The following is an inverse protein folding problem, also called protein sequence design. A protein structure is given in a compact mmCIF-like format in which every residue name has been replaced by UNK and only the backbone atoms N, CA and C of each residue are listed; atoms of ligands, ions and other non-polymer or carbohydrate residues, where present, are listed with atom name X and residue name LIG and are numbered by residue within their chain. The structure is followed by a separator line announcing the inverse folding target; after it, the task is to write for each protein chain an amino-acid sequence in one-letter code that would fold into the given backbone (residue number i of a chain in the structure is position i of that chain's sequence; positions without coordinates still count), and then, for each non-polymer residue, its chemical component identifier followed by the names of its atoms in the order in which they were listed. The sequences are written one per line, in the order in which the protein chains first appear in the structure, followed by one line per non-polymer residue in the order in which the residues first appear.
data_IF_015678548108
#
_entry.id   IF_015678548108
#
_cell.length_a   1.000
_cell.length_b   1.000
_cell.length_c   1.000
_cell.angle_alpha   90.00
_cell.angle_beta   90.00
_cell.angle_gamma   90.00
#
_symmetry.space_group_name_H-M   'P 1'
#
loop_
_entity.id
_entity.type
_entity.pdbx_description
1 polymer ?
#
# COMPACT_ATOMS: atom_id res chain seq x y z
N UNK A 1 45.45 -27.55 -24.99
CA UNK A 1 44.79 -26.50 -24.11
C UNK A 1 44.77 -26.88 -22.24
N UNK A 2 45.55 -26.24 -21.84
CA UNK A 2 45.48 -26.34 -19.98
C UNK A 2 44.64 -26.49 -19.67
N UNK A 3 44.08 -27.57 -18.61
CA UNK A 3 42.73 -27.77 -17.97
C UNK A 3 43.49 -27.02 -17.23
N UNK A 4 42.38 -25.83 -17.02
CA UNK A 4 41.91 -24.79 -15.86
C UNK A 4 42.06 -25.58 -14.32
N UNK A 5 42.95 -25.65 -13.34
CA UNK A 5 42.98 -26.40 -11.89
C UNK A 5 41.84 -26.00 -11.45
N UNK A 6 41.05 -26.37 -11.09
CA UNK A 6 39.70 -26.81 -10.11
C UNK A 6 40.65 -26.51 -8.64
N UNK A 7 40.33 -25.41 -7.98
CA UNK A 7 40.71 -25.64 -6.63
C UNK A 7 39.75 -25.43 -5.50
N UNK A 8 39.04 -26.19 -4.82
CA UNK A 8 38.51 -26.70 -3.49
C UNK A 8 38.89 -24.92 -2.73
N UNK A 9 37.70 -23.95 -2.38
CA UNK A 9 38.63 -22.69 -1.56
C UNK A 9 37.18 -22.72 -0.47
N UNK A 10 37.37 -21.95 0.95
CA UNK A 10 36.75 -21.62 1.77
C UNK A 10 36.27 -20.10 1.35
N UNK A 11 35.13 -19.96 1.34
CA UNK A 11 34.36 -18.46 1.29
C UNK A 11 34.11 -17.93 2.33
N UNK A 12 34.43 -17.11 2.83
CA UNK A 12 33.91 -15.90 4.24
C UNK A 12 33.19 -15.16 3.57
N UNK A 13 31.90 -14.86 3.89
CA UNK A 13 31.32 -13.52 3.92
C UNK A 13 30.54 -12.71 4.98
N UNK A 14 31.02 -11.46 5.03
CA UNK A 14 31.26 -10.39 5.99
C UNK A 14 31.48 -11.09 7.57
N UNK A 15 32.52 -12.06 7.35
CA UNK A 15 33.28 -12.72 8.63
C UNK A 15 31.40 -13.16 9.24
N UNK A 16 30.79 -13.80 8.47
CA UNK A 16 29.49 -14.45 9.56
C UNK A 16 28.85 -15.82 8.73
N UNK A 17 29.32 -15.72 7.42
CA UNK A 17 28.40 -16.98 6.19
C UNK A 17 30.42 -17.63 5.56
N UNK A 18 29.83 -18.83 6.32
CA UNK A 18 31.10 -19.69 5.60
C UNK A 18 30.84 -20.73 4.80
N UNK A 19 31.08 -21.07 3.80
CA UNK A 19 30.90 -22.35 2.31
C UNK A 19 32.07 -22.76 2.18
N UNK A 20 32.05 -23.54 0.90
CA UNK A 20 32.79 -24.53 0.46
C UNK A 20 32.36 -23.85 -1.28
N UNK A 21 33.96 -23.10 -1.76
CA UNK A 21 33.14 -22.67 -2.94
C UNK A 21 34.48 -23.09 -3.98
N UNK A 22 34.61 -22.88 -5.40
CA UNK A 22 35.58 -23.02 -6.31
C UNK A 22 35.93 -21.93 -6.63
N UNK A 23 37.83 -22.11 -7.08
CA UNK A 23 38.54 -21.17 -8.01
C UNK A 23 38.70 -21.45 -9.26
N UNK A 24 38.58 -21.43 -10.38
CA UNK A 24 38.78 -21.89 -11.71
C UNK A 24 39.41 -20.63 -12.01
N UNK A 25 40.70 -20.66 -12.64
CA UNK A 25 41.70 -19.94 -13.34
C UNK A 25 42.04 -18.78 -12.10
N UNK A 26 41.48 -17.33 -12.30
CA UNK A 26 41.54 -16.22 -11.86
C UNK A 26 39.86 -15.76 -11.42
N UNK A 27 38.84 -16.87 -11.29
CA UNK A 27 37.28 -16.48 -11.12
C UNK A 27 36.80 -17.47 -9.99
N UNK A 28 36.07 -16.77 -9.32
CA UNK A 28 35.56 -17.22 -7.84
C UNK A 28 34.07 -18.16 -7.76
N UNK A 29 33.86 -19.05 -7.88
CA UNK A 29 32.84 -19.67 -7.58
C UNK A 29 32.69 -19.57 -6.19
N UNK A 30 31.10 -18.80 -5.96
CA UNK A 30 30.36 -18.77 -4.64
C UNK A 30 29.34 -19.46 -4.59
N UNK A 31 29.10 -20.14 -3.37
CA UNK A 31 27.85 -21.26 -3.16
C UNK A 31 26.71 -20.09 -3.35
N UNK A 32 25.69 -20.12 -4.04
CA UNK A 32 24.81 -19.06 -4.01
C UNK A 32 23.66 -19.64 -2.93
N UNK A 33 23.37 -20.22 -2.16
CA UNK A 33 23.25 -20.16 -0.90
C UNK A 33 23.72 -19.38 0.35
N UNK A 34 25.51 -18.61 0.30
CA UNK A 34 25.72 -17.92 0.60
C UNK A 34 25.12 -16.62 -0.01
N UNK A 35 25.39 -16.05 -1.17
CA UNK A 35 24.85 -14.82 -1.80
C UNK A 35 23.51 -14.99 -1.54
N UNK A 36 22.36 -15.76 -1.59
CA UNK A 36 21.06 -15.61 -1.03
C UNK A 36 20.67 -15.43 0.43
N UNK A 37 21.62 -15.78 1.66
CA UNK A 37 21.88 -15.45 3.14
C UNK A 37 22.31 -13.98 3.27
N UNK A 38 23.66 -13.56 2.46
CA UNK A 38 24.01 -12.72 2.48
C UNK A 38 23.14 -11.30 2.31
N UNK A 39 22.60 -11.51 1.26
CA UNK A 39 21.72 -10.43 0.25
C UNK A 39 20.22 -10.97 0.34
N UNK A 40 20.00 -11.32 0.68
CA UNK A 40 18.44 -11.99 0.70
C UNK A 40 17.62 -11.79 -0.76
N UNK A 41 18.56 -12.32 -1.55
CA UNK A 41 17.81 -12.56 -2.82
C UNK A 41 17.26 -13.67 -2.95
N UNK A 42 16.51 -14.12 -4.05
CA UNK A 42 15.66 -15.38 -4.41
C UNK A 42 15.86 -15.82 -6.02
N UNK A 43 15.54 -17.42 -5.94
CA UNK A 43 16.57 -17.89 -7.31
C UNK A 43 15.62 -18.78 -7.61
N UNK A 44 15.47 -19.13 -8.99
CA UNK A 44 14.39 -19.85 -9.66
C UNK A 44 15.21 -20.91 -10.75
N UNK A 45 15.44 -22.23 -10.76
CA UNK A 45 16.05 -23.30 -11.42
C UNK A 45 14.98 -23.52 -12.55
N UNK A 46 15.39 -23.06 -13.70
CA UNK A 46 14.38 -23.87 -14.72
C UNK A 46 15.09 -24.47 -15.76
N UNK A 47 14.46 -26.23 -14.97
CA UNK A 47 15.21 -27.35 -15.55
C UNK A 47 15.37 -27.67 -17.09
N UNK A 48 14.21 -27.08 -17.27
CA UNK A 48 14.34 -27.63 -18.96
C UNK A 48 14.98 -26.44 -20.00
N UNK A 49 15.57 -25.43 -19.54
CA UNK A 49 16.53 -24.42 -19.87
C UNK A 49 17.87 -24.60 -19.58
N UNK A 50 18.20 -25.18 -18.37
CA UNK A 50 19.13 -25.33 -17.77
C UNK A 50 19.38 -24.09 -17.08
N UNK A 51 18.70 -23.17 -17.08
CA UNK A 51 18.79 -22.08 -16.51
C UNK A 51 18.49 -21.29 -15.09
N UNK A 52 19.26 -20.73 -14.19
CA UNK A 52 19.13 -20.93 -12.85
C UNK A 52 18.94 -18.97 -13.13
N UNK A 53 17.93 -17.96 -12.60
CA UNK A 53 17.83 -17.14 -12.28
C UNK A 53 17.25 -16.69 -10.64
N UNK A 54 17.92 -15.18 -11.11
CA UNK A 54 18.40 -14.86 -9.37
C UNK A 54 17.54 -13.36 -9.65
N UNK A 55 16.59 -13.50 -8.73
CA UNK A 55 16.10 -11.49 -8.29
C UNK A 55 16.28 -11.22 -7.27
N UNK A 56 16.32 -10.23 -6.80
CA UNK A 56 15.98 -9.18 -5.42
C UNK A 56 14.71 -9.92 -4.88
N UNK A 57 13.63 -9.89 -5.50
CA UNK A 57 12.59 -10.54 -5.11
C UNK A 57 11.34 -11.57 -6.02
N UNK A 58 10.58 -12.14 -5.39
CA UNK A 58 10.10 -12.50 -6.13
C UNK A 58 8.60 -12.35 -7.18
N UNK A 59 8.73 -11.08 -6.53
CA UNK A 59 7.39 -10.46 -7.36
C UNK A 59 7.76 -9.58 -8.18
N UNK A 60 6.11 -9.25 -8.95
CA UNK A 60 6.25 -8.99 -10.33
C UNK A 60 5.31 -8.00 -10.58
N UNK A 61 5.26 -6.93 -11.20
CA UNK A 61 4.48 -5.76 -11.69
C UNK A 61 3.38 -6.41 -12.95
N UNK A 62 2.24 -6.17 -12.42
CA UNK A 62 1.25 -6.00 -13.57
C UNK A 62 1.38 -4.90 -14.59
N UNK A 63 0.96 -5.13 -15.78
CA UNK A 63 0.79 -3.77 -16.41
C UNK A 63 0.32 -2.22 -16.24
N UNK A 64 0.74 -1.15 -15.98
CA UNK A 64 0.84 -0.36 -15.37
C UNK A 64 -0.25 0.64 -16.41
N UNK A 65 -1.63 0.55 -15.93
CA UNK A 65 -2.56 0.94 -16.72
C UNK A 65 -3.05 2.41 -15.78
N UNK A 66 -3.50 3.17 -16.68
CA UNK A 66 -4.13 5.16 -16.77
C UNK A 66 -5.28 4.48 -15.42
N UNK A 67 -5.44 5.69 -14.72
CA UNK A 67 -6.19 5.23 -13.57
C UNK A 67 -7.53 5.48 -14.51
N UNK A 68 -8.82 5.18 -13.89
CA UNK A 68 -10.18 5.21 -14.33
C UNK A 68 -10.76 5.29 -12.64
N UNK A 69 -11.27 6.09 -12.21
CA UNK A 69 -12.71 5.92 -10.76
C UNK A 69 -13.62 5.16 -11.22
N UNK A 70 -14.29 4.64 -12.65
CA UNK A 70 -15.31 4.14 -12.73
C UNK A 70 -14.43 2.85 -13.01
N UNK A 71 -13.20 2.67 -13.31
CA UNK A 71 -12.74 1.20 -13.78
C UNK A 71 -12.05 0.03 -12.70
N UNK A 72 -10.90 -1.01 -13.05
CA UNK A 72 -10.65 -1.49 -12.39
C UNK A 72 -9.37 -0.31 -10.90
N UNK A 73 -9.97 -1.18 -9.64
CA UNK A 73 -9.38 -0.65 -8.87
C UNK A 73 -8.00 -0.68 -8.63
N UNK A 74 -7.49 -0.14 -9.20
CA UNK A 74 -5.89 -0.49 -9.01
C UNK A 74 -5.60 -1.83 -9.87
N UNK A 75 -5.78 -2.82 -9.58
CA UNK A 75 -5.27 -4.61 -9.69
C UNK A 75 -6.35 -5.15 -8.49
N UNK A 76 -7.17 -4.74 -8.14
CA UNK A 76 -8.10 -5.39 -7.12
C UNK A 76 -8.49 -6.73 -7.53
N UNK A 77 -8.79 -6.84 -9.24
CA UNK A 77 -9.35 -7.93 -9.98
C UNK A 77 -8.61 -9.00 -9.82
N UNK A 78 -6.77 -8.98 -8.81
CA UNK A 78 -5.73 -10.00 -8.73
C UNK A 78 -5.98 -10.23 -7.44
N UNK A 79 -6.59 -9.26 -6.26
CA UNK A 79 -6.50 -9.47 -4.89
C UNK A 79 -7.35 -10.78 -4.94
N UNK A 80 -7.04 -10.88 -3.12
CA UNK A 80 -7.99 -12.32 -2.86
C UNK A 80 -8.26 -11.96 -1.25
N UNK A 81 -9.09 -10.95 -0.97
CA UNK A 81 -9.03 -10.99 0.33
C UNK A 81 -10.12 -11.86 1.25
N UNK A 82 -10.77 -12.72 0.71
CA UNK A 82 -11.16 -13.91 1.21
C UNK A 82 -10.13 -15.00 1.80
N UNK A 83 -8.72 -14.90 1.04
CA UNK A 83 -7.65 -15.48 1.91
C UNK A 83 -6.46 -14.41 3.10
N UNK A 84 -7.22 -13.67 3.35
CA UNK A 84 -6.75 -12.86 4.14
C UNK A 84 -6.83 -13.67 5.61
N UNK A 85 -6.30 -12.79 7.06
CA UNK A 85 -7.00 -13.37 7.93
C UNK A 85 -8.16 -12.64 8.26
N UNK A 86 -8.77 -13.16 8.04
CA UNK A 86 -10.64 -12.94 8.01
C UNK A 86 -11.67 -13.81 8.17
N UNK A 87 -12.72 -13.42 8.84
CA UNK A 87 -13.76 -14.20 9.43
C UNK A 87 -15.07 -13.57 8.82
N UNK A 88 -15.70 -14.23 7.36
CA UNK A 88 -17.36 -13.79 7.03
C UNK A 88 -18.21 -13.70 8.37
N UNK A 89 -19.34 -12.62 8.37
CA UNK A 89 -20.00 -12.88 9.12
C UNK A 89 -21.61 -13.49 8.02
N UNK A 90 -22.79 -13.07 8.89
CA UNK A 90 -23.56 -14.19 8.53
C UNK A 90 -24.09 -13.16 7.17
N UNK A 91 -23.69 -11.84 6.81
CA UNK A 91 -24.11 -11.04 6.01
C UNK A 91 -22.97 -11.10 4.50
N UNK A 92 -22.20 -11.91 5.01
CA UNK A 92 -21.00 -12.02 4.19
C UNK A 92 -19.94 -10.83 3.84
N UNK A 93 -19.85 -10.69 4.91
CA UNK A 93 -18.86 -9.06 5.43
C UNK A 93 -18.05 -9.57 6.04
N UNK A 94 -16.72 -9.30 5.58
CA UNK A 94 -15.51 -9.61 6.15
C UNK A 94 -14.98 -8.81 7.88
N UNK A 95 -14.87 -9.68 8.48
CA UNK A 95 -14.00 -8.95 10.01
C UNK A 95 -12.74 -9.72 10.24
N UNK A 96 -12.03 -8.63 10.32
CA UNK A 96 -10.23 -8.97 10.57
C UNK A 96 -9.68 -9.96 11.76
N UNK A 97 -9.81 -10.65 11.89
CA UNK A 97 -8.93 -11.26 12.97
C UNK A 97 -7.49 -11.03 13.46
N UNK A 98 -7.86 -10.55 14.59
CA UNK A 98 -6.18 -9.80 15.25
C UNK A 98 -6.24 -10.98 16.52
N UNK A 99 -4.85 -10.73 16.76
CA UNK A 99 -4.40 -11.68 18.39
C UNK A 99 -5.10 -11.20 19.68
N UNK A 100 -6.16 -9.93 19.45
CA UNK A 100 -6.55 -9.44 20.29
C UNK A 100 -8.53 -9.08 19.77
N UNK A 101 -8.87 -9.92 19.03
CA UNK A 101 -10.66 -9.87 18.98
C UNK A 101 -10.24 -10.26 16.93
N UNK A 102 -11.56 -9.91 16.78
CA UNK A 102 -11.98 -10.16 15.62
C UNK A 102 -13.00 -9.04 15.22
N UNK A 103 -12.56 -8.19 14.43
CA UNK A 103 -13.17 -6.64 13.93
C UNK A 103 -13.67 -6.66 12.96
N UNK A 104 -14.25 -5.61 13.07
CA UNK A 104 -15.19 -5.06 11.72
C UNK A 104 -13.87 -3.78 10.98
N UNK A 105 -12.84 -3.75 10.11
CA UNK A 105 -11.65 -2.94 9.63
C UNK A 105 -12.30 -2.61 8.02
N UNK A 106 -12.88 -1.22 8.14
CA UNK A 106 -13.36 -0.21 7.53
C UNK A 106 -12.52 -1.15 5.94
N UNK A 107 -11.49 -0.84 6.13
CA UNK A 107 -10.42 -0.67 5.20
C UNK A 107 -10.58 -1.98 4.44
N UNK A 108 -10.29 -3.43 5.43
CA UNK A 108 -10.69 -4.37 5.11
C UNK A 108 -11.87 -5.03 3.99
N UNK A 109 -13.22 -4.44 4.41
CA UNK A 109 -14.01 -4.91 4.06
C UNK A 109 -14.44 -3.51 2.37
N UNK A 110 -14.03 -2.65 2.45
CA UNK A 110 -14.18 -1.43 1.51
C UNK A 110 -12.86 -2.54 0.68
N UNK A 111 -11.91 -2.64 0.92
CA UNK A 111 -11.09 -3.99 -0.19
C UNK A 111 -11.64 -5.05 -0.79
N UNK A 112 -12.66 -5.94 -0.02
CA UNK A 112 -13.67 -6.74 -0.82
C UNK A 112 -14.27 -6.36 -1.48
N UNK A 113 -15.24 -5.37 -1.20
CA UNK A 113 -15.73 -4.62 -2.20
C UNK A 113 -15.25 -4.34 -3.76
N UNK A 114 -14.23 -3.52 -3.18
CA UNK A 114 -13.45 -3.28 -4.60
C UNK A 114 -13.02 -3.87 -5.37
N UNK A 115 -12.46 -4.86 -4.85
CA UNK A 115 -12.13 -6.42 -5.50
C UNK A 115 -13.24 -6.93 -6.14
N UNK A 116 -14.00 -6.98 -5.64
CA UNK A 116 -15.46 -7.93 -6.24
C UNK A 116 -16.27 -6.85 -7.03
N UNK A 117 -16.02 -5.55 -7.20
CA UNK A 117 -16.25 -4.80 -8.13
C UNK A 117 -15.38 -5.03 -9.38
N UNK A 118 -14.02 -5.02 -9.09
CA UNK A 118 -13.39 -4.91 -10.28
C UNK A 118 -13.19 -6.29 -11.10
N UNK A 119 -13.40 -7.24 -10.28
CA UNK A 119 -13.79 -8.25 -10.96
C UNK A 119 -14.67 -8.51 -11.79
N UNK A 120 -16.11 -7.63 -11.38
CA UNK A 120 -17.50 -8.03 -11.79
C UNK A 120 -17.18 -7.00 -13.35
N UNK A 121 -16.65 -6.00 -13.59
CA UNK A 121 -16.28 -5.37 -14.25
C UNK A 121 -15.46 -5.79 -15.33
N UNK A 122 -14.75 -7.05 -15.28
CA UNK A 122 -13.84 -8.10 -15.95
C UNK A 122 -14.54 -9.03 -16.55
N UNK A 123 -16.00 -9.36 -15.73
CA UNK A 123 -16.32 -11.05 -15.91
C UNK A 123 -18.51 -10.57 -15.79
N UNK A 124 -18.33 -9.90 -15.33
CA UNK A 124 -19.95 -9.61 -15.64
C UNK A 124 -20.55 -10.41 -14.53
N UNK A 125 -19.95 -11.02 -13.68
CA UNK A 125 -20.32 -11.78 -12.69
C UNK A 125 -21.37 -11.40 -11.87
N UNK A 126 -22.58 -11.43 -11.77
CA UNK A 126 -23.85 -11.03 -10.30
C UNK A 126 -23.38 -11.07 -9.41
N UNK A 127 -22.74 -12.48 -8.70
CA UNK A 127 -22.33 -12.60 -7.45
C UNK A 127 -21.33 -11.74 -6.78
N UNK A 128 -20.27 -11.40 -7.74
CA UNK A 128 -18.96 -10.48 -7.69
C UNK A 128 -19.63 -8.90 -6.94
N UNK A 129 -21.13 -8.60 -8.10
CA UNK A 129 -21.69 -7.40 -7.73
C UNK A 129 -22.33 -7.28 -6.94
N UNK A 130 -23.20 -8.52 -5.92
CA UNK A 130 -24.02 -8.66 -4.93
C UNK A 130 -22.81 -8.20 -3.51
N UNK A 131 -21.87 -9.38 -3.53
CA UNK A 131 -20.90 -8.91 -2.54
C UNK A 131 -20.07 -7.72 -2.77
N UNK A 132 -19.99 -7.07 -3.39
CA UNK A 132 -20.08 -5.91 -3.82
C UNK A 132 -20.70 -4.56 -3.09
N UNK A 133 -21.95 -4.58 -3.73
CA UNK A 133 -22.82 -4.16 -2.81
C UNK A 133 -23.02 -4.02 -1.49
N UNK A 134 -23.13 -5.54 -1.00
CA UNK A 134 -23.00 -5.54 0.45
C UNK A 134 -22.06 -5.18 1.05
N UNK A 135 -20.98 -4.52 0.75
CA UNK A 135 -19.99 -4.02 1.20
C UNK A 135 -20.18 -2.31 1.07
N UNK A 136 -20.81 -2.14 0.20
CA UNK A 136 -20.87 -0.57 -0.44
C UNK A 136 -22.40 -0.23 0.74
N UNK A 137 -23.76 -0.98 0.92
CA UNK A 137 -24.72 -1.04 1.82
C UNK A 137 -23.70 -1.06 3.34
N UNK A 138 -22.77 -1.84 3.91
CA UNK A 138 -22.42 -1.97 4.81
C UNK A 138 -22.02 -0.43 5.89
N UNK A 139 -20.95 0.53 4.42
CA UNK A 139 -20.72 1.89 4.58
C UNK A 139 -22.12 2.84 4.83
N UNK A 140 -22.97 2.31 4.08
CA UNK A 140 -24.11 3.32 4.66
C UNK A 140 -24.60 3.16 5.72
N UNK A 141 -24.75 1.74 6.36
CA UNK A 141 -25.20 1.74 7.06
C UNK A 141 -24.75 1.95 8.59
N UNK A 142 -23.22 2.05 8.81
CA UNK A 142 -21.92 2.16 9.66
C UNK A 142 -21.67 3.25 9.84
N UNK A 143 -21.99 4.38 9.14
CA UNK A 143 -21.27 5.61 9.02
C UNK A 143 -21.88 6.48 10.50
N UNK A 144 -20.59 6.73 11.20
CA UNK A 144 -20.85 7.43 12.48
C UNK A 144 -21.84 8.88 12.85
N UNK A 145 -22.24 9.34 13.19
CA UNK A 145 -22.76 10.89 14.01
C UNK A 145 -20.98 12.09 12.85
N UNK A 146 -20.28 11.88 12.84
CA UNK A 146 -19.12 12.38 12.21
C UNK A 146 -19.09 12.47 11.27
N UNK A 147 -19.33 12.04 10.18
CA UNK A 147 -19.28 11.10 9.07
C UNK A 147 -18.53 10.14 8.59
N UNK A 148 -17.63 9.51 9.71
CA UNK A 148 -16.47 8.44 9.67
C UNK A 148 -16.71 7.14 9.66
N UNK A 149 -15.78 6.14 9.52
CA UNK A 149 -15.85 4.63 9.79
C UNK A 149 -14.67 4.34 10.97
N UNK A 150 -15.20 4.52 11.95
CA UNK A 150 -14.04 3.91 12.72
C UNK A 150 -13.48 2.39 13.25
N UNK A 151 -12.27 2.55 13.86
CA UNK A 151 -12.19 1.16 13.97
C UNK A 151 -12.28 1.18 15.88
N UNK A 152 -13.00 0.61 16.34
CA UNK A 152 -13.13 0.58 17.40
C UNK A 152 -12.91 -0.59 18.72
N UNK A 153 -11.12 -0.54 18.56
CA UNK A 153 -10.21 -1.19 18.66
C UNK A 153 -8.76 -0.61 19.16
N UNK A 154 -8.20 -1.15 20.04
CA UNK A 154 -6.69 -0.54 20.38
C UNK A 154 -6.39 -0.64 19.25
N UNK A 155 -4.98 -0.08 19.08
CA UNK A 155 -3.85 -0.78 17.79
C UNK A 155 -2.59 -0.07 18.02
N UNK A 156 -2.08 -0.71 18.17
CA UNK A 156 -0.33 -0.56 18.79
C UNK A 156 0.31 -1.05 17.18
N UNK A 157 0.00 0.10 16.08
CA UNK A 157 1.09 0.45 15.11
C UNK A 157 2.54 -0.10 14.99
N UNK A 158 3.70 0.31 15.65
CA UNK A 158 4.75 0.45 15.99
C UNK A 158 5.69 0.49 17.45
N UNK A 159 5.13 -0.42 18.15
CA UNK A 159 5.15 -0.75 19.64
C UNK A 159 6.55 0.15 20.19
N UNK A 160 7.37 -0.40 19.56
CA UNK A 160 8.84 -0.22 20.17
C UNK A 160 8.96 1.71 19.91
N UNK A 161 8.33 2.10 18.88
CA UNK A 161 8.14 3.52 18.84
C UNK A 161 7.32 4.53 19.13
N UNK A 162 6.12 3.98 19.34
CA UNK A 162 4.49 4.34 19.39
C UNK A 162 3.96 4.34 20.08
N UNK A 163 3.42 5.25 20.59
CA UNK A 163 1.86 4.97 21.77
C UNK A 163 1.10 4.01 20.99
N UNK A 164 -0.01 3.72 21.92
CA UNK A 164 -0.88 2.99 21.67
C UNK A 164 -2.19 3.72 21.33
N UNK A 165 -2.64 3.59 20.00
CA UNK A 165 -4.23 4.24 19.33
C UNK A 165 -5.36 3.57 20.36
N UNK A 166 -6.00 4.28 21.01
CA UNK A 166 -6.98 4.07 21.58
C UNK A 166 -8.30 4.05 20.68
N UNK A 167 -9.35 3.46 20.68
CA UNK A 167 -10.74 2.54 20.25
C UNK A 167 -11.57 4.02 20.75
N UNK A 168 -12.66 4.47 19.92
CA UNK A 168 -12.85 4.60 18.58
C UNK A 168 -11.67 5.56 17.98
N UNK A 169 -11.20 5.17 16.69
CA UNK A 169 -9.90 5.56 16.06
C UNK A 169 -10.31 5.69 14.23
N UNK A 170 -10.54 7.15 13.35
CA UNK A 170 -10.42 6.92 12.10
C UNK A 170 -8.82 6.84 11.19
N UNK A 171 -9.27 5.95 10.05
CA UNK A 171 -7.70 5.86 9.42
C UNK A 171 -8.16 6.18 8.09
N UNK A 172 -7.14 6.83 7.49
CA UNK A 172 -7.03 7.41 6.16
C UNK A 172 -7.06 6.30 5.29
N UNK A 173 -6.81 5.21 5.55
CA UNK A 173 -7.11 3.93 4.35
C UNK A 173 -8.21 3.90 4.26
N UNK A 174 -8.73 3.38 5.45
CA UNK A 174 -10.27 3.10 5.44
C UNK A 174 -11.44 4.72 5.21
N UNK A 175 -11.56 5.28 5.11
CA UNK A 175 -11.60 6.74 4.94
C UNK A 175 -11.77 6.24 2.86
N UNK A 176 -10.28 6.33 2.89
CA UNK A 176 -10.08 6.69 1.50
C UNK A 176 -10.86 5.67 0.65
N UNK A 177 -10.62 4.14 0.69
CA UNK A 177 -11.15 3.28 0.35
C UNK A 177 -12.98 2.56 0.64
N UNK A 178 -13.29 3.58 1.18
CA UNK A 178 -15.15 3.57 1.62
C UNK A 178 -15.35 4.35 0.72
N UNK A 179 -14.97 6.10 0.13
CA UNK A 179 -15.17 6.80 -0.49
C UNK A 179 -15.45 6.33 -2.08
N UNK A 180 -14.05 5.12 -2.39
CA UNK A 180 -14.07 5.07 -3.71
C UNK A 180 -15.43 3.88 -3.81
N UNK A 181 -15.31 2.58 -2.70
CA UNK A 181 -16.46 1.79 -2.49
C UNK A 181 -17.62 2.79 -3.42
N UNK A 182 -18.03 3.97 -2.31
CA UNK A 182 -19.60 4.72 -2.31
C UNK A 182 -19.83 5.28 -3.66
N UNK A 183 -18.65 5.79 -4.48
CA UNK A 183 -18.36 7.04 -5.48
C UNK A 183 -18.59 5.24 -6.64
N UNK A 184 -18.40 4.52 -6.50
CA UNK A 184 -18.55 3.21 -7.58
C UNK A 184 -19.95 2.97 -7.49
N UNK A 185 -20.97 2.71 -6.28
CA UNK A 185 -21.91 1.65 -5.87
C UNK A 185 -23.01 3.39 -6.46
N UNK A 186 -22.54 4.70 -6.26
CA UNK A 186 -23.24 5.19 -7.05
C UNK A 186 -23.37 5.32 -8.26
N UNK A 187 -22.29 4.70 -8.58
CA UNK A 187 -22.21 4.82 -10.41
C UNK A 187 -22.98 3.46 -11.05
N UNK A 188 -22.83 2.25 -10.48
CA UNK A 188 -23.44 1.02 -10.83
C UNK A 188 -24.88 1.27 -10.60
N UNK A 189 -25.35 1.32 -8.93
CA UNK A 189 -27.08 1.57 -8.61
C UNK A 189 -27.69 2.50 -9.22
N UNK A 190 -26.66 3.47 -9.78
CA UNK A 190 -28.02 5.31 -10.09
C UNK A 190 -28.40 5.85 -8.59
N UNK A 191 -27.68 5.47 -8.33
CA UNK A 191 -28.40 5.87 -6.90
C UNK A 191 -27.18 7.11 -5.75
N UNK A 192 -28.15 8.17 -5.91
CA UNK A 192 -27.11 9.65 -5.01
C UNK A 192 -26.80 9.21 -4.03
N UNK A 193 -27.61 8.34 -2.76
CA UNK A 193 -27.61 7.94 -1.49
C UNK A 193 -26.16 7.73 -0.93
N UNK A 194 -25.03 6.93 -2.00
CA UNK A 194 -23.78 6.60 -1.96
C UNK A 194 -23.13 7.56 -1.55
N UNK A 195 -23.20 8.68 -2.75
CA UNK A 195 -22.42 10.15 -2.65
C UNK A 195 -22.43 11.00 -1.56
N UNK A 196 -24.39 11.13 -0.92
CA UNK A 196 -24.73 11.57 0.23
C UNK A 196 -23.94 11.35 1.28
N UNK A 197 -23.84 9.89 1.54
CA UNK A 197 -22.90 9.30 2.73
C UNK A 197 -21.46 10.02 2.32
N UNK A 198 -20.84 9.33 1.13
CA UNK A 198 -19.54 9.97 0.78
C UNK A 198 -19.13 11.28 0.90
N UNK A 199 -19.68 12.45 1.15
CA UNK A 199 -19.48 13.61 1.30
C UNK A 199 -19.69 13.92 2.55
N UNK A 200 -20.26 13.06 3.41
CA UNK A 200 -20.45 13.08 5.20
C UNK A 200 -18.69 13.20 5.70
N UNK A 201 -18.04 11.95 4.68
CA UNK A 201 -17.03 12.20 5.66
C UNK A 201 -15.80 12.67 5.32
N UNK A 202 -15.97 13.80 4.70
CA UNK A 202 -15.14 15.00 4.44
C UNK A 202 -14.50 15.75 5.47
N UNK A 203 -15.55 15.92 6.63
CA UNK A 203 -15.10 16.77 7.71
C UNK A 203 -14.14 15.87 8.61
N UNK A 204 -13.56 14.28 8.49
CA UNK A 204 -12.90 13.40 9.09
C UNK A 204 -11.57 13.85 8.49
N UNK A 205 -11.57 14.06 6.77
CA UNK A 205 -10.20 15.26 6.38
C UNK A 205 -9.47 16.21 6.75
N UNK A 206 -10.68 16.93 7.60
CA UNK A 206 -10.31 18.69 7.88
C UNK A 206 -10.22 18.29 9.36
N UNK A 207 -10.35 17.17 10.05
CA UNK A 207 -10.01 17.46 11.26
C UNK A 207 -8.44 16.91 11.74
N UNK A 208 -8.16 17.41 12.43
CA UNK A 208 -6.66 17.13 13.30
C UNK A 208 -6.71 15.72 13.81
N UNK A 209 -6.04 15.36 13.66
CA UNK A 209 -5.31 13.58 14.21
C UNK A 209 -5.97 13.68 15.32
N UNK A 210 -5.31 14.96 16.27
CA UNK A 210 -5.18 15.24 17.98
C UNK A 210 -6.86 15.52 18.19
N UNK A 211 -7.95 15.73 17.54
CA UNK A 211 -9.10 15.91 17.89
C UNK A 211 -9.81 14.79 17.57
N UNK A 212 -9.16 13.47 17.36
CA UNK A 212 -10.07 12.78 16.72
C UNK A 212 -10.40 12.71 14.95
N UNK A 213 -10.07 13.43 14.21
CA UNK A 213 -9.91 12.94 12.55
C UNK A 213 -8.56 11.96 11.99
N UNK A 214 -7.95 12.58 11.12
CA UNK A 214 -6.88 12.08 10.59
C UNK A 214 -6.02 13.21 9.39
N UNK A 215 -6.32 14.33 10.06
CA UNK A 215 -5.21 15.25 9.38
C UNK A 215 -3.80 15.93 10.38
N UNK A 216 -2.74 15.56 9.68
CA UNK A 216 -1.50 16.10 10.68
C UNK A 216 -1.17 17.02 9.29
N UNK A 217 -0.22 17.44 10.38
CA UNK A 217 0.33 18.93 9.48
C UNK A 217 2.33 18.59 9.13
N UNK A 218 3.00 18.18 7.74
CA UNK A 218 4.24 17.89 8.29
C UNK A 218 4.71 19.29 8.20
N UNK A 219 6.02 19.47 8.22
CA UNK A 219 6.76 21.11 8.22
C UNK A 219 5.81 22.36 8.12
N UNK A 220 4.84 22.25 9.48
CA UNK A 220 3.67 22.96 9.95
C UNK A 220 2.84 23.40 8.66
N UNK A 221 2.92 22.97 7.55
CA UNK A 221 2.10 23.71 5.90
C UNK A 221 1.86 22.28 5.06
N UNK A 222 2.00 21.13 5.15
CA UNK A 222 1.63 20.40 4.76
C UNK A 222 0.40 19.32 4.86
N UNK A 223 -0.09 19.25 4.54
CA UNK A 223 -1.57 18.59 4.99
C UNK A 223 -1.13 17.00 4.65
N UNK A 224 -1.08 16.11 5.57
CA UNK A 224 -1.40 14.84 5.38
C UNK A 224 -2.63 13.80 5.93
N UNK A 225 -2.67 12.80 5.31
CA UNK A 225 -4.02 12.18 6.30
C UNK A 225 -3.51 10.71 6.79
N UNK A 226 -3.63 10.98 7.96
CA UNK A 226 -2.77 9.48 8.23
C UNK A 226 -3.76 8.26 8.67
N UNK A 227 -3.19 6.68 8.17
CA UNK A 227 -3.28 5.80 7.94
C UNK A 227 -3.81 5.21 9.73
N UNK A 228 -2.44 5.52 10.71
CA UNK A 228 -3.00 5.30 11.91
C UNK A 228 -2.39 6.91 12.52
N UNK A 229 -3.35 7.88 13.35
CA UNK A 229 -3.81 9.11 13.71
C UNK A 229 -2.63 9.14 14.94
N UNK A 230 -1.28 8.46 14.56
CA UNK A 230 -0.67 8.81 16.18
C UNK A 230 -0.17 10.03 16.66
N UNK A 231 0.67 9.75 17.83
CA UNK A 231 1.27 10.69 18.06
C UNK A 231 2.82 10.89 18.47
N UNK A 232 4.12 11.13 18.24
CA UNK A 232 4.09 12.28 17.25
C UNK A 232 3.39 10.90 15.79
N UNK A 233 2.81 11.94 14.73
CA UNK A 233 2.71 11.48 13.42
C UNK A 233 3.70 10.30 12.36
N UNK A 234 2.88 9.68 12.08
CA UNK A 234 3.78 7.96 11.58
C UNK A 234 3.92 8.48 10.11
N UNK A 235 2.75 9.40 9.50
CA UNK A 235 3.21 9.12 7.93
C UNK A 235 3.48 7.85 7.23
N UNK A 236 2.59 7.27 7.15
CA UNK A 236 2.41 5.57 6.47
C UNK A 236 1.88 5.78 5.24
N UNK A 237 2.80 6.12 4.28
CA UNK A 237 2.81 6.46 2.45
C UNK A 237 1.28 5.65 2.04
N UNK A 238 1.26 4.59 2.22
CA UNK A 238 0.28 3.77 0.93
C UNK A 238 -1.03 3.99 1.65
N UNK A 239 -1.41 4.48 3.15
CA UNK A 239 -2.91 4.65 3.32
C UNK A 239 -3.01 6.04 3.20
N UNK A 240 -2.39 7.19 3.24
CA UNK A 240 -1.87 8.66 2.57
C UNK A 240 -2.46 8.20 1.03
N UNK A 241 -1.65 7.42 0.43
CA UNK A 241 -2.06 7.87 -1.04
C UNK A 241 -3.73 6.60 -1.57
N UNK A 242 -3.76 5.96 -0.89
CA UNK A 242 -5.38 5.33 -0.53
C UNK A 242 -6.35 6.79 -0.42
N UNK A 243 -6.11 7.24 0.35
CA UNK A 243 -6.80 8.71 0.61
C UNK A 243 -7.06 9.25 -0.34
N UNK A 244 -5.89 9.95 -0.91
CA UNK A 244 -6.15 11.21 -2.26
C UNK A 244 -6.85 10.28 -3.34
N UNK A 245 -6.51 8.87 -3.40
CA UNK A 245 -7.09 8.02 -4.64
C UNK A 245 -8.90 8.08 -4.28
N UNK A 246 -8.85 7.64 -3.54
CA UNK A 246 -10.78 7.97 -2.61
C UNK A 246 -11.32 9.33 -2.90
N UNK A 247 -10.54 10.71 -2.58
CA UNK A 247 -10.98 11.96 -2.85
C UNK A 247 -10.71 12.19 -4.16
N UNK A 248 -10.21 12.10 -4.83
CA UNK A 248 -10.35 11.72 -6.26
C UNK A 248 -11.97 11.28 -6.96
N UNK A 249 -11.75 9.85 -6.62
CA UNK A 249 -13.05 9.51 -6.89
C UNK A 249 -14.03 9.90 -6.77
N UNK A 250 -13.96 10.92 -5.38
CA UNK A 250 -15.54 11.43 -4.70
C UNK A 250 -15.38 12.87 -5.67
N UNK A 251 -14.50 13.56 -5.75
CA UNK A 251 -14.80 14.91 -6.78
C UNK A 251 -15.29 14.14 -7.79
N UNK A 252 -14.51 13.14 -8.25
CA UNK A 252 -14.77 12.87 -10.02
C UNK A 252 -16.29 12.68 -10.02
N UNK A 253 -17.06 12.11 -9.75
CA UNK A 253 -18.32 11.61 -8.88
C UNK A 253 -19.28 13.18 -8.45
N UNK A 254 -18.73 13.88 -7.75
CA UNK A 254 -19.98 15.10 -7.45
C UNK A 254 -19.74 16.28 -7.97
N UNK A 255 -17.89 16.56 -8.18
CA UNK A 255 -17.98 17.50 -8.68
C UNK A 255 -18.04 18.70 -7.51
N UNK A 256 -17.64 18.17 -6.25
CA UNK A 256 -17.56 18.96 -5.24
C UNK A 256 -16.02 19.87 -5.08
N UNK A 257 -16.15 20.76 -5.01
CA UNK A 257 -14.38 21.55 -4.93
C UNK A 257 -14.04 21.58 -3.75
N UNK A 258 -15.04 21.56 -2.74
CA UNK A 258 -14.12 21.34 -1.38
C UNK A 258 -13.51 20.13 -1.36
N UNK A 259 -13.83 18.68 -1.63
CA UNK A 259 -13.09 17.65 -1.49
C UNK A 259 -11.58 17.34 -2.87
N UNK A 260 -12.22 18.65 -3.97
CA UNK A 260 -11.40 18.72 -4.82
C UNK A 260 -9.71 19.35 -3.92
N UNK A 261 -10.34 20.48 -3.24
CA UNK A 261 -9.35 20.69 -2.68
C UNK A 261 -8.02 20.01 -1.78
N UNK A 262 -9.11 19.48 -0.67
CA UNK A 262 -8.17 17.96 -0.17
C UNK A 262 -7.71 17.40 -1.23
N UNK A 263 -7.87 16.88 -2.07
CA UNK A 263 -6.87 16.13 -2.85
C UNK A 263 -5.96 16.81 -3.44
N UNK A 264 -6.16 18.06 -3.55
CA UNK A 264 -4.51 18.63 -4.17
C UNK A 264 -3.91 18.78 -3.43
N UNK A 265 -4.28 19.74 -2.17
CA UNK A 265 -3.28 19.91 -0.65
C UNK A 265 -2.57 18.49 -0.57
N UNK A 266 -3.18 17.51 -0.61
CA UNK A 266 -2.51 15.85 -0.41
C UNK A 266 -1.55 15.53 -1.63
N UNK A 267 -2.03 15.91 -2.82
CA UNK A 267 -1.04 15.87 -3.71
C UNK A 267 0.41 16.80 -3.80
N UNK A 268 -0.05 17.55 -3.04
CA UNK A 268 1.04 18.91 -3.18
C UNK A 268 2.32 18.23 -2.05
N UNK A 269 1.16 17.74 -0.79
CA UNK A 269 2.18 17.16 0.03
C UNK A 269 3.30 15.61 -0.35
N UNK A 270 2.12 15.25 -1.24
CA UNK A 270 2.82 13.45 -1.33
C UNK A 270 4.04 13.82 -2.00
N UNK A 271 4.26 14.76 -3.17
CA UNK A 271 5.00 15.70 -4.00
C UNK A 271 6.46 16.11 -3.21
N UNK A 272 6.37 16.70 -2.16
CA UNK A 272 7.40 17.15 -0.73
C UNK A 272 7.65 16.10 -0.38
N UNK A 273 7.11 15.52 0.18
CA UNK A 273 7.77 13.89 0.61
C UNK A 273 7.84 12.81 0.06
N UNK A 274 7.63 12.64 -0.94
CA UNK A 274 8.15 11.47 -2.06
C UNK A 274 9.41 11.11 -2.04
N UNK A 275 10.65 12.06 -1.82
CA UNK A 275 12.08 11.70 -1.70
C UNK A 275 12.22 11.29 -0.36
N UNK A 276 11.29 11.97 0.54
CA UNK A 276 11.45 10.59 1.87
C UNK A 276 11.71 9.06 2.74
N UNK A 277 10.78 8.92 1.45
CA UNK A 277 10.29 7.49 1.62
C UNK A 277 11.51 6.77 0.38
N UNK A 278 12.41 7.59 -0.35
CA UNK A 278 13.18 6.40 -1.03
C UNK A 278 14.45 6.37 -0.35
N UNK A 279 14.73 5.12 -0.49
CA UNK A 279 16.20 4.56 0.34
C UNK A 279 17.29 4.57 -0.60
N UNK A 280 16.63 4.49 -1.59
CA UNK A 280 17.93 3.96 -2.90
C UNK A 280 17.68 2.71 -3.22
N UNK A 281 17.14 1.68 -2.75
CA UNK A 281 17.09 0.38 -3.14
C UNK A 281 15.81 -0.23 -2.93
N UNK A 282 14.49 0.95 -1.72
CA UNK A 282 13.48 0.02 -1.65
C UNK A 282 13.27 1.41 -0.99
N UNK A 283 11.37 1.49 -0.52
CA UNK A 283 11.11 2.50 -0.05
C UNK A 283 10.29 2.24 1.13
N UNK A 284 10.88 3.58 2.05
CA UNK A 284 10.27 3.64 3.37
C UNK A 284 8.84 3.20 3.30
N UNK A 285 8.00 2.22 4.55
CA UNK A 285 6.78 2.12 4.55
C UNK A 285 6.12 3.71 5.16
N UNK A 286 7.07 4.32 6.55
CA UNK A 286 6.17 5.14 7.13
C UNK A 286 7.81 5.74 7.27
N UNK A 287 7.60 7.31 8.39
CA UNK A 287 8.45 8.22 8.72
C UNK A 287 8.91 8.37 10.20
N UNK A 288 8.46 7.06 10.83
CA UNK A 288 8.99 7.00 12.39
C UNK A 288 10.16 7.14 12.09
N UNK A 289 11.04 6.73 11.68
CA UNK A 289 12.32 6.80 12.14
C UNK A 289 13.25 8.41 11.86
N UNK A 290 12.10 9.30 11.26
CA UNK A 290 12.01 10.63 11.41
C UNK A 290 11.40 11.64 12.69
N UNK A 291 10.08 10.77 12.64
CA UNK A 291 9.46 11.81 13.42
C UNK A 291 9.62 11.34 15.09
N UNK A 292 9.91 10.42 15.32
CA UNK A 292 10.11 9.76 16.76
C UNK A 292 12.05 9.93 17.46
N UNK A 293 12.30 9.46 18.07
CA UNK A 293 13.78 9.62 18.98
C UNK A 293 14.74 9.00 18.17
N UNK A 294 14.49 8.70 16.68
CA UNK A 294 15.27 7.99 16.04
C UNK A 294 15.09 6.30 15.63
N UNK A 295 16.36 5.69 14.78
CA UNK A 295 16.26 4.70 14.36
C UNK A 295 16.06 4.47 12.96
N UNK A 296 16.45 3.34 12.46
CA UNK A 296 16.29 2.89 11.36
C UNK A 296 15.12 2.88 10.35
N UNK A 297 15.11 2.61 9.07
CA UNK A 297 14.04 2.98 8.24
C UNK A 297 13.07 1.76 8.65
N UNK A 298 11.98 2.22 8.65
CA UNK A 298 10.73 0.98 8.43
C UNK A 298 10.86 0.57 7.41
N UNK A 299 11.65 -0.10 6.80
CA UNK A 299 11.90 -0.62 5.19
C UNK A 299 10.54 -1.49 4.50
N UNK A 300 9.99 -0.94 3.51
CA UNK A 300 8.69 -1.63 3.26
C UNK A 300 8.78 -2.85 2.46
N UNK A 301 8.26 -3.71 2.78
CA UNK A 301 8.20 -5.29 2.39
C UNK A 301 7.80 -4.80 0.67
N UNK A 302 8.38 -6.31 0.43
CA UNK A 302 8.47 -5.84 -1.27
C UNK A 302 6.86 -5.81 -2.02
N UNK A 303 6.01 -6.55 -1.40
CA UNK A 303 4.97 -6.51 -1.22
C UNK A 303 4.06 -5.02 -1.44
N UNK A 304 4.51 -4.50 -0.16
CA UNK A 304 3.76 -2.81 0.23
C UNK A 304 5.06 -1.89 -0.77
N UNK A 305 6.32 -2.18 -1.54
CA UNK A 305 6.91 -1.11 -2.08
C UNK A 305 6.08 -1.26 -3.85
N UNK A 306 5.77 -2.76 -4.13
CA UNK A 306 4.62 -2.93 -5.16
C UNK A 306 3.39 -1.81 -5.10
N UNK A 307 2.87 -2.16 -3.70
CA UNK A 307 1.65 -0.98 -3.30
C UNK A 307 1.69 0.30 -3.58
N UNK A 308 3.02 0.67 -2.87
CA UNK A 308 3.71 2.16 -3.20
C UNK A 308 3.99 2.18 -5.26
N UNK A 309 4.23 1.49 -5.74
CA UNK A 309 4.57 1.80 -6.89
C UNK A 309 2.77 1.88 -7.92
N UNK A 310 1.65 1.35 -7.51
CA UNK A 310 0.53 1.14 -7.94
C UNK A 310 -0.12 2.41 -7.72
N UNK A 311 -0.06 2.85 -6.31
CA UNK A 311 -0.73 3.80 -6.10
C UNK A 311 -0.07 4.89 -6.81
N UNK A 312 1.10 5.21 -6.69
CA UNK A 312 1.82 6.68 -7.78
C UNK A 312 1.93 6.45 -8.90
N UNK A 313 1.35 5.38 -9.59
CA UNK A 313 1.51 5.34 -11.10
C UNK A 313 -0.35 5.98 -10.65
N UNK A 314 -1.28 5.05 -10.24
CA UNK A 314 -2.31 5.93 -10.51
C UNK A 314 -2.67 7.52 -10.12
N UNK A 315 -1.88 7.88 -9.54
CA UNK A 315 -1.73 9.48 -8.94
C UNK A 315 -1.24 9.91 -10.24
N UNK A 316 0.10 9.46 -10.80
CA UNK A 316 0.78 10.03 -11.58
C UNK A 316 0.30 10.32 -12.99
N UNK A 317 -0.95 9.03 -13.54
CA UNK A 317 -1.56 9.04 -14.81
C UNK A 317 -2.65 10.31 -14.54
N UNK A 318 -3.14 10.74 -13.65
CA UNK A 318 -3.74 11.89 -13.53
C UNK A 318 -3.25 13.30 -13.59
N UNK A 319 -1.94 12.73 -12.53
CA UNK A 319 -1.19 14.41 -12.32
C UNK A 319 -0.29 14.89 -13.55
N UNK A 320 0.40 13.97 -14.00
CA UNK A 320 0.96 14.09 -15.20
C UNK A 320 2.49 14.93 -14.99
N UNK A 321 3.16 14.49 -13.85
CA UNK A 321 3.71 15.41 -12.86
C UNK A 321 5.32 14.40 -12.91
N UNK A 322 5.99 15.26 -13.23
CA UNK A 322 7.72 15.03 -13.99
C UNK A 322 8.29 14.15 -12.71
N UNK A 323 8.13 14.87 -11.57
CA UNK A 323 9.08 14.41 -9.82
C UNK A 323 8.49 12.96 -9.92
N UNK A 324 7.18 12.92 -9.89
CA UNK A 324 6.24 11.48 -9.72
C UNK A 324 6.64 10.34 -10.53
N UNK A 325 6.53 11.33 -11.91
CA UNK A 325 7.46 9.95 -13.00
C UNK A 325 8.48 9.40 -13.40
N UNK A 326 9.06 10.50 -12.49
CA UNK A 326 10.95 10.03 -11.92
C UNK A 326 11.03 8.69 -11.03
N UNK A 327 10.34 9.51 -9.84
CA UNK A 327 10.08 8.81 -8.66
C UNK A 327 9.74 7.01 -9.04
N UNK A 328 8.38 7.05 -9.71
CA UNK A 328 8.04 5.73 -10.25
C UNK A 328 8.62 5.04 -10.80
N UNK A 329 9.40 5.48 -12.05
CA UNK A 329 10.39 5.04 -12.72
C UNK A 329 11.53 4.15 -11.97
N UNK A 330 12.24 5.05 -11.07
CA UNK A 330 13.19 5.08 -9.99
C UNK A 330 12.68 3.40 -9.22
N UNK A 331 11.57 3.45 -8.95
CA UNK A 331 11.17 2.74 -8.22
C UNK A 331 10.66 1.17 -8.65
N UNK A 332 10.12 1.22 -9.36
CA UNK A 332 10.20 0.04 -10.66
C UNK A 332 11.85 -0.56 -10.85
N UNK A 333 12.34 0.55 -10.89
CA UNK A 333 14.37 -0.16 -11.36
C UNK A 333 14.08 -1.33 -10.46
N UNK A 334 14.25 -0.85 -8.89
CA UNK A 334 14.59 -1.40 -7.32
C UNK A 334 14.21 -2.83 -7.65
N UNK A 335 13.00 -3.08 -8.45
CA UNK A 335 12.52 -4.60 -8.20
C UNK A 335 13.32 -5.64 -9.04
N UNK A 336 14.46 -4.67 -10.24
CA UNK A 336 15.11 -5.45 -10.77
C UNK A 336 16.45 -5.68 -10.06
N UNK A 337 16.86 -5.12 -8.80
CA UNK A 337 18.13 -4.65 -8.47
C UNK A 337 18.47 -3.44 -9.04
N UNK A 338 18.55 -2.57 -9.53
CA UNK A 338 18.81 -1.26 -9.57
C UNK A 338 19.58 -0.41 -8.92
N UNK A 339 20.38 -0.05 -8.09
CA UNK A 339 20.44 0.44 -6.94
C UNK A 339 20.78 2.03 -7.39
N UNK A 340 20.63 3.03 -6.50
CA UNK A 340 21.21 4.29 -6.33
C UNK A 340 21.59 4.55 -5.49
N UNK A 341 23.42 4.07 -5.54
CA UNK A 341 23.73 4.84 -4.48
C UNK A 341 24.33 6.76 -5.01
N UNK A 342 24.33 7.41 -3.76
CA UNK A 342 24.95 8.72 -4.11
C UNK A 342 26.30 9.04 -3.24
#
# INVERSE_FOLDING_TARGET
MSSEHIKDIKIVMHDQYEGNGKMIGNDYYIPYSLIEKAYLTVHQFITKENLLKIDITKTRLFEMLKYDHRGNYLHYDKNKVENWNVKMDVNGIPQTVYPFGTYYNPATIGFFGLQHYSLYLSNKNEDNKQKFLKAANWFLQNQDNSGGWNYSFDFHYYPSRLKKLKGPWYSAIGMGVALSVLSRAAYVMNDKKYLVSAVKAKKIFETSSRANGILATFEGKYSFYEECPTNPPSYILNGFMYSLIGLYDLYKSTGDRSVYKLYQNGIVTLKRMLPLYDLGNRTAYDLTHYTTEGGYPNIAKWGYHITHIYQLNALNSIENDKKMAETLSRWKDYLIGKIKYV
#
